data_IF_335966844098
#
_entry.id   IF_335966844098
#
_cell.length_a   1.000
_cell.length_b   1.000
_cell.length_c   1.000
_cell.angle_alpha   90.00
_cell.angle_beta   90.00
_cell.angle_gamma   90.00
#
_symmetry.space_group_name_H-M   'P 1'
#
loop_
_entity.id
_entity.type
_entity.pdbx_description
1 polymer ?
#
# COMPACT_ATOMS: atom_id res chain seq x y z
N UNK A 1 1.15 0.86 13.61
CA UNK A 1 0.90 0.39 11.66
C UNK A 1 1.33 1.60 10.94
N UNK A 2 2.30 1.61 10.30
CA UNK A 2 2.06 2.60 8.91
C UNK A 2 2.50 1.87 7.74
N UNK A 3 1.99 2.76 6.71
CA UNK A 3 2.65 2.32 5.29
C UNK A 3 3.58 3.79 4.32
N UNK A 4 4.41 3.89 5.41
CA UNK A 4 5.30 5.00 4.72
C UNK A 4 6.26 4.27 3.79
N UNK A 5 6.19 2.88 3.60
CA UNK A 5 8.02 2.43 3.48
C UNK A 5 7.50 2.64 1.28
N UNK A 6 6.57 2.70 1.16
CA UNK A 6 6.34 2.57 -0.69
C UNK A 6 7.05 3.22 -1.27
N UNK A 7 8.10 2.25 -2.08
CA UNK A 7 9.76 2.79 -1.99
C UNK A 7 10.04 3.71 -3.11
N UNK A 8 8.95 4.34 -3.40
CA UNK A 8 8.69 5.56 -4.79
C UNK A 8 9.04 4.66 -5.62
N UNK A 9 10.59 5.09 -6.67
CA UNK A 9 11.34 4.68 -7.35
C UNK A 9 12.74 3.72 -7.63
N UNK A 10 12.78 3.21 -5.75
CA UNK A 10 13.97 2.71 -5.24
C UNK A 10 14.00 0.98 -5.82
N UNK A 11 14.88 0.85 -6.41
CA UNK A 11 14.75 -0.60 -6.55
C UNK A 11 15.45 -1.27 -5.37
N UNK A 12 15.84 -2.84 -5.25
CA UNK A 12 16.76 -3.05 -4.20
C UNK A 12 16.07 -3.74 -2.92
N UNK A 13 16.96 -4.01 -2.11
CA UNK A 13 17.16 -4.51 -0.47
C UNK A 13 16.74 -2.94 0.17
N UNK A 14 15.51 -2.94 0.65
CA UNK A 14 14.85 -1.46 1.69
C UNK A 14 15.19 -2.21 2.62
N UNK A 15 15.97 -0.81 3.69
CA UNK A 15 15.63 -1.68 5.11
C UNK A 15 15.18 -0.69 5.90
N UNK A 16 14.64 -1.55 7.44
CA UNK A 16 13.66 -0.87 8.35
C UNK A 16 14.88 0.17 9.37
N UNK A 17 14.39 1.85 8.13
CA UNK A 17 15.07 2.61 9.06
C UNK A 17 14.29 3.81 9.44
N UNK A 18 13.98 4.49 10.29
CA UNK A 18 12.66 5.31 10.86
C UNK A 18 13.18 6.59 10.16
N UNK A 19 12.01 7.34 9.89
CA UNK A 19 11.93 8.45 9.68
C UNK A 19 12.14 9.26 10.49
N UNK A 20 12.83 10.85 10.13
CA UNK A 20 13.32 11.62 10.93
C UNK A 20 13.04 13.37 10.59
N UNK A 21 12.00 13.99 10.87
CA UNK A 21 11.93 15.21 11.09
C UNK A 21 12.52 16.10 9.69
N UNK A 22 12.27 16.12 8.90
CA UNK A 22 12.89 16.92 7.41
C UNK A 22 12.89 15.81 6.70
N UNK A 23 13.05 14.20 6.57
CA UNK A 23 13.72 13.42 5.77
C UNK A 23 13.09 13.37 4.68
N UNK A 24 13.19 12.73 3.44
CA UNK A 24 12.45 12.52 2.27
C UNK A 24 13.03 11.80 1.63
N UNK A 25 11.89 10.56 0.66
CA UNK A 25 12.03 9.81 0.13
C UNK A 25 13.05 9.67 -1.00
N UNK A 26 13.03 10.97 -1.80
CA UNK A 26 13.73 11.42 -2.95
C UNK A 26 15.20 11.92 -2.44
N UNK A 27 15.30 12.27 -1.18
CA UNK A 27 16.90 12.91 -1.08
C UNK A 27 16.67 14.39 -1.26
N UNK A 28 15.50 14.82 -1.31
CA UNK A 28 15.53 16.56 -1.03
C UNK A 28 15.29 16.98 0.70
N UNK A 29 16.14 17.97 0.98
CA UNK A 29 16.18 18.69 1.86
C UNK A 29 14.95 19.63 1.96
N UNK A 30 14.73 20.33 3.33
CA UNK A 30 13.92 21.25 3.66
C UNK A 30 12.35 21.16 3.85
N UNK A 31 11.87 20.06 3.87
CA UNK A 31 10.97 19.30 4.34
C UNK A 31 10.33 20.07 5.66
N UNK A 32 9.71 20.86 5.79
CA UNK A 32 9.31 21.51 7.13
C UNK A 32 7.79 21.44 7.21
N UNK A 33 7.53 20.02 8.26
CA UNK A 33 5.81 20.24 8.58
C UNK A 33 4.68 21.15 8.61
N UNK A 34 5.31 22.13 9.58
CA UNK A 34 4.32 23.28 10.06
C UNK A 34 4.26 23.70 8.58
N UNK A 35 5.35 24.22 8.05
CA UNK A 35 5.14 24.82 6.68
C UNK A 35 4.35 24.57 5.61
N UNK A 36 4.22 23.17 5.66
CA UNK A 36 3.31 22.25 4.75
C UNK A 36 2.04 22.47 5.17
N UNK A 37 1.46 22.50 6.38
CA UNK A 37 0.13 22.67 6.75
C UNK A 37 -0.05 24.28 6.84
N UNK A 38 0.65 25.11 7.06
CA UNK A 38 0.29 26.81 6.68
C UNK A 38 -0.09 26.56 5.45
N UNK A 39 1.16 25.75 3.78
CA UNK A 39 0.37 26.15 2.81
C UNK A 39 -0.83 25.77 2.35
N UNK A 40 -0.97 24.47 3.09
CA UNK A 40 -1.97 23.70 2.97
C UNK A 40 -3.54 24.67 3.30
N UNK A 41 -3.39 25.01 4.58
CA UNK A 41 -4.46 26.06 5.24
C UNK A 41 -4.47 27.35 4.12
N UNK A 42 -3.55 28.16 3.92
CA UNK A 42 -3.01 29.24 3.01
C UNK A 42 -4.45 28.71 1.68
N UNK A 43 -3.94 28.00 0.89
CA UNK A 43 -4.57 27.39 -0.06
C UNK A 43 -6.24 27.18 0.46
N UNK A 44 -6.25 26.94 1.14
CA UNK A 44 -8.03 26.29 1.09
C UNK A 44 -8.63 27.72 1.53
N UNK A 45 -8.37 28.24 2.28
CA UNK A 45 -8.46 29.85 2.73
C UNK A 45 -8.72 30.56 1.57
N UNK A 46 -7.93 30.48 0.76
CA UNK A 46 -8.39 31.23 -0.80
C UNK A 46 -9.50 30.93 -1.51
N UNK A 47 -9.37 29.46 -1.43
CA UNK A 47 -10.37 29.28 -2.31
C UNK A 47 -11.75 29.42 -1.86
N UNK A 48 -11.81 29.35 -0.46
CA UNK A 48 -13.20 29.59 0.83
C UNK A 48 -13.21 31.51 0.23
N UNK A 49 -12.05 32.08 0.05
CA UNK A 49 -12.19 33.76 -0.41
C UNK A 49 -12.76 33.74 -1.39
N UNK A 50 -12.67 33.22 -2.63
CA UNK A 50 -12.88 33.25 -3.94
C UNK A 50 -14.66 32.54 -4.26
N UNK A 51 -14.62 32.34 -2.88
CA UNK A 51 -16.27 31.56 -3.38
C UNK A 51 -16.50 30.19 -4.20
N UNK A 52 -15.17 29.52 -3.93
CA UNK A 52 -15.22 28.43 -4.51
C UNK A 52 -16.64 27.15 -4.11
N UNK A 53 -16.78 26.33 -4.99
CA UNK A 53 -17.88 25.14 -4.39
C UNK A 53 -17.06 24.23 -3.73
N UNK A 54 -17.95 23.44 -2.84
CA UNK A 54 -17.46 22.50 -2.14
C UNK A 54 -16.74 20.99 -3.27
N UNK A 55 -17.33 21.25 -4.26
CA UNK A 55 -16.46 20.56 -5.24
C UNK A 55 -15.12 21.08 -5.78
N UNK A 56 -15.12 21.97 -5.88
CA UNK A 56 -13.59 22.73 -6.55
C UNK A 56 -12.65 22.84 -5.69
N UNK A 57 -13.10 23.01 -4.46
CA UNK A 57 -12.52 22.97 -3.19
C UNK A 57 -12.44 21.41 -2.68
N UNK A 58 -12.70 20.49 -3.40
CA UNK A 58 -12.19 18.76 -2.67
C UNK A 58 -11.35 18.60 -3.83
N UNK A 59 -11.21 19.01 -5.45
CA UNK A 59 -10.54 18.75 -6.23
C UNK A 59 -9.39 19.17 -6.53
N UNK A 60 -9.48 20.98 -5.77
CA UNK A 60 -8.44 21.61 -6.16
C UNK A 60 -6.86 20.75 -4.82
N UNK A 61 -7.84 20.66 -3.69
CA UNK A 61 -7.04 20.10 -2.34
C UNK A 61 -6.68 18.86 -2.51
N UNK A 62 -7.03 18.14 -3.44
CA UNK A 62 -6.67 16.78 -3.78
C UNK A 62 -5.70 16.67 -4.83
N UNK A 63 -5.63 17.82 -5.43
CA UNK A 63 -4.71 17.87 -7.14
C UNK A 63 -3.23 18.21 -5.94
N UNK A 64 -3.54 19.19 -5.23
CA UNK A 64 -2.22 19.99 -4.18
C UNK A 64 -1.79 18.55 -3.35
N UNK A 65 -2.68 18.31 -2.76
CA UNK A 65 -1.79 17.38 -2.29
C UNK A 65 -1.38 16.08 -2.47
N UNK A 66 -1.85 16.05 -3.75
CA UNK A 66 -0.80 15.06 -5.23
C UNK A 66 0.46 15.55 -5.34
N UNK A 67 0.68 16.64 -5.45
CA UNK A 67 1.43 17.67 -6.07
C UNK A 67 2.75 17.78 -4.59
N UNK A 68 2.53 17.99 -3.58
CA UNK A 68 3.04 17.77 -2.16
C UNK A 68 3.49 16.85 -2.44
N UNK A 69 3.05 15.31 -2.04
CA UNK A 69 3.58 14.12 -1.90
C UNK A 69 4.59 13.74 -3.08
N UNK A 70 4.14 13.93 -4.10
CA UNK A 70 4.85 13.34 -5.44
C UNK A 70 6.38 15.01 -4.90
N UNK A 71 6.62 15.86 -4.68
CA UNK A 71 7.33 16.78 -4.63
C UNK A 71 8.36 16.07 -3.69
N UNK A 72 8.38 15.22 -2.53
CA UNK A 72 8.54 15.04 -1.33
C UNK A 72 9.14 13.34 -2.10
N UNK A 73 8.78 13.21 -3.00
CA UNK A 73 9.19 11.75 -3.57
C UNK A 73 7.98 10.61 -3.33
N UNK A 74 6.87 11.03 -2.55
CA UNK A 74 6.33 9.96 -2.16
C UNK A 74 4.94 9.70 -3.26
N UNK A 75 4.68 8.44 -3.48
CA UNK A 75 4.07 8.14 -4.37
C UNK A 75 2.06 8.87 -4.36
N UNK A 76 2.10 8.76 -2.97
CA UNK A 76 0.31 9.21 -2.91
C UNK A 76 0.37 9.91 -1.52
N UNK A 77 -0.76 10.59 -1.21
CA UNK A 77 -0.57 11.65 -0.19
C UNK A 77 -0.84 10.59 0.92
N UNK A 78 -1.45 9.65 0.81
CA UNK A 78 -1.69 8.31 2.08
C UNK A 78 -0.37 8.01 2.63
N UNK A 79 0.22 7.32 1.64
CA UNK A 79 2.02 7.37 2.17
C UNK A 79 2.83 8.35 2.96
N UNK A 80 2.50 9.40 2.13
CA UNK A 80 3.23 10.51 2.98
C UNK A 80 2.85 11.01 3.62
N UNK A 81 1.46 11.20 4.65
CA UNK A 81 0.97 11.15 5.69
C UNK A 81 0.99 10.62 6.85
N UNK A 82 1.63 9.13 6.22
CA UNK A 82 2.28 8.62 6.86
C UNK A 82 3.62 8.61 7.38
N UNK A 83 3.98 8.97 6.77
CA UNK A 83 6.00 9.18 6.53
C UNK A 83 5.95 10.59 7.68
N UNK A 84 4.91 11.45 7.37
CA UNK A 84 5.02 12.13 8.37
C UNK A 84 4.61 12.34 9.81
N UNK A 85 3.10 11.40 9.99
CA UNK A 85 3.14 10.65 10.98
C UNK A 85 4.28 10.00 12.20
N UNK A 86 5.18 9.04 10.94
CA UNK A 86 6.44 8.74 11.62
C UNK A 86 6.98 9.27 12.47
N UNK A 87 7.28 10.76 11.73
CA UNK A 87 8.43 11.58 12.22
C UNK A 87 8.08 12.39 13.13
N UNK A 88 6.71 12.57 13.33
CA UNK A 88 6.35 13.19 14.55
C UNK A 88 6.31 12.31 15.97
N UNK A 89 5.95 11.07 15.68
CA UNK A 89 5.73 9.75 16.58
C UNK A 89 7.06 9.72 17.04
N UNK A 90 8.62 10.24 16.19
CA UNK A 90 9.58 9.72 16.88
C UNK A 90 10.11 10.83 17.40
N UNK A 91 10.12 12.23 16.92
CA UNK A 91 10.28 13.26 17.38
C UNK A 91 10.07 13.51 18.64
N UNK A 92 8.34 13.59 19.09
CA UNK A 92 7.50 13.46 20.32
C UNK A 92 7.38 12.14 21.11
N UNK A 93 7.82 11.26 21.02
CA UNK A 93 8.16 9.54 21.84
C UNK A 93 8.51 10.22 23.17
N UNK A 94 9.52 11.52 23.39
CA UNK A 94 10.19 11.54 24.38
C UNK A 94 11.26 9.73 24.76
N UNK A 95 11.13 9.83 26.17
CA UNK A 95 11.80 8.21 26.71
C UNK A 95 10.64 7.08 26.71
N UNK A 96 9.08 7.46 26.36
CA UNK A 96 8.41 6.32 26.10
C UNK A 96 8.95 4.98 24.45
N UNK A 97 9.04 4.09 25.00
CA UNK A 97 9.56 2.76 23.92
C UNK A 97 8.57 2.98 22.88
N UNK A 98 8.67 2.98 21.37
CA UNK A 98 8.10 3.36 20.18
C UNK A 98 8.14 1.98 19.37
N UNK A 99 7.47 1.57 18.88
CA UNK A 99 7.57 0.51 17.90
C UNK A 99 6.91 0.95 16.28
N UNK A 100 7.27 0.97 15.65
CA UNK A 100 6.42 1.51 14.01
C UNK A 100 6.41 0.12 13.51
N UNK A 101 5.49 -0.46 13.13
CA UNK A 101 5.24 -1.82 12.42
C UNK A 101 4.58 -1.26 11.12
N UNK A 102 5.13 -1.99 9.91
CA UNK A 102 5.27 -1.43 8.70
C UNK A 102 4.40 -2.50 7.70
N UNK A 103 3.24 -2.94 8.04
CA UNK A 103 2.69 -3.99 7.11
C UNK A 103 2.60 -3.90 5.37
N UNK A 104 2.95 -5.12 5.07
CA UNK A 104 2.69 -5.04 3.27
C UNK A 104 0.87 -5.34 3.45
N UNK A 105 0.26 -5.11 1.93
CA UNK A 105 -1.08 -4.57 1.78
C UNK A 105 -1.52 -5.63 2.65
N UNK A 106 -2.77 -4.95 3.29
CA UNK A 106 -3.94 -6.80 3.96
C UNK A 106 -4.88 -6.44 3.17
N UNK A 107 -5.26 -7.76 3.24
CA UNK A 107 -6.66 -8.58 2.26
C UNK A 107 -7.33 -8.92 3.17
N UNK A 108 -8.11 -9.80 3.09
CA UNK A 108 -9.20 -10.47 3.77
C UNK A 108 -8.77 -11.30 4.89
N UNK A 109 -9.41 -11.69 5.96
CA UNK A 109 -8.77 -12.19 7.63
C UNK A 109 -8.72 -13.65 7.16
N UNK A 110 -7.65 -14.01 7.80
CA UNK A 110 -7.49 -15.78 7.66
C UNK A 110 -8.56 -16.05 8.89
N UNK A 111 -8.85 -15.62 9.81
CA UNK A 111 -9.37 -16.57 10.96
C UNK A 111 -10.89 -15.63 11.70
N UNK A 112 -10.58 -14.72 12.48
CA UNK A 112 -11.44 -13.97 12.72
C UNK A 112 -11.98 -12.40 12.16
N UNK A 113 -12.75 -11.92 11.89
CA UNK A 113 -13.90 -12.51 12.37
C UNK A 113 -15.10 -13.74 12.26
N UNK A 114 -14.63 -14.03 10.83
CA UNK A 114 -14.46 -15.20 10.18
C UNK A 114 -13.66 -15.40 8.71
N UNK A 115 -13.42 -16.47 8.38
CA UNK A 115 -12.10 -16.70 7.70
C UNK A 115 -12.78 -16.07 6.18
N UNK A 116 -11.66 -15.33 5.46
CA UNK A 116 -12.29 -14.55 3.93
C UNK A 116 -13.05 -13.03 4.12
N UNK A 117 -13.27 -12.76 5.02
CA UNK A 117 -13.98 -11.71 5.90
C UNK A 117 -13.24 -10.03 5.37
N UNK A 118 -14.08 -9.79 4.43
CA UNK A 118 -13.53 -8.06 4.08
C UNK A 118 -14.13 -7.12 4.53
N UNK A 119 -13.87 -5.92 4.86
CA UNK A 119 -14.52 -4.57 5.44
C UNK A 119 -14.85 -3.84 4.10
N UNK A 120 -15.45 -4.32 3.19
CA UNK A 120 -15.97 -3.69 1.86
C UNK A 120 -14.62 -4.28 0.70
N UNK A 121 -14.55 -4.04 -0.44
CA UNK A 121 -14.05 -4.49 -1.82
C UNK A 121 -13.11 -3.70 -1.72
N UNK A 122 -11.34 -3.42 -1.30
CA UNK A 122 -10.76 -2.22 -1.33
C UNK A 122 -9.53 -2.83 -2.08
N UNK A 123 -8.79 -1.74 -3.38
CA UNK A 123 -7.79 -2.09 -3.20
C UNK A 123 -7.56 -3.41 -4.69
N UNK A 124 -6.91 -4.57 -4.69
CA UNK A 124 -7.05 -5.32 -4.96
C UNK A 124 -7.70 -6.16 -4.59
N UNK A 125 -8.65 -5.90 -4.00
CA UNK A 125 -9.86 -6.96 -3.53
C UNK A 125 -11.35 -6.39 -5.01
N UNK A 126 -10.78 -5.60 -5.58
CA UNK A 126 -11.49 -4.94 -6.89
C UNK A 126 -10.93 -5.82 -8.34
N UNK A 127 -9.66 -6.15 -7.96
CA UNK A 127 -9.27 -6.72 -9.26
C UNK A 127 -9.71 -8.31 -8.94
N UNK A 128 -9.52 -9.09 -7.97
CA UNK A 128 -9.66 -10.41 -7.82
C UNK A 128 -11.31 -10.73 -7.87
N UNK A 129 -12.39 -9.98 -7.59
CA UNK A 129 -13.76 -10.05 -7.57
C UNK A 129 -14.16 -9.54 -9.48
N UNK A 130 -13.26 -8.23 -10.21
CA UNK A 130 -13.09 -8.47 -11.10
C UNK A 130 -13.07 -9.20 -12.41
N UNK A 131 -11.98 -10.33 -11.79
CA UNK A 131 -11.30 -11.76 -12.45
C UNK A 131 -12.03 -12.73 -11.87
N UNK A 132 -12.54 -13.16 -10.47
CA UNK A 132 -13.91 -14.32 -10.48
C UNK A 132 -14.90 -13.85 -10.97
N UNK A 133 -15.20 -12.70 -11.34
CA UNK A 133 -16.64 -12.60 -12.29
C UNK A 133 -16.41 -12.42 -13.67
N UNK A 134 -15.73 -12.44 -14.24
CA UNK A 134 -15.12 -12.80 -15.55
C UNK A 134 -14.61 -11.46 -16.13
N UNK A 135 -14.99 -10.26 -15.51
CA UNK A 135 -15.03 -9.04 -15.96
C UNK A 135 -13.71 -8.31 -16.48
N UNK A 136 -12.26 -9.06 -15.61
CA UNK A 136 -10.55 -8.93 -16.14
C UNK A 136 -10.42 -10.40 -16.48
N UNK A 137 -10.23 -10.54 -17.56
CA UNK A 137 -9.44 -11.60 -18.09
C UNK A 137 -8.03 -11.83 -18.26
N UNK A 138 -7.57 -10.79 -17.67
CA UNK A 138 -5.81 -10.72 -17.26
C UNK A 138 -5.20 -9.77 -17.03
N UNK A 139 -4.08 -9.58 -16.45
CA UNK A 139 -3.54 -8.75 -15.55
C UNK A 139 -2.41 -8.47 -15.91
N UNK A 140 -1.67 -7.45 -16.48
CA UNK A 140 0.07 -7.34 -17.02
C UNK A 140 0.31 -6.82 -15.69
N UNK A 141 1.42 -8.20 -15.03
CA UNK A 141 2.41 -7.96 -14.26
C UNK A 141 3.30 -8.67 -14.74
N UNK A 142 4.66 -8.59 -14.16
CA UNK A 142 5.57 -8.89 -14.48
C UNK A 142 5.77 -10.50 -13.44
N UNK A 143 6.18 -11.62 -14.50
CA UNK A 143 6.05 -13.15 -13.23
C UNK A 143 7.63 -13.24 -12.76
N UNK A 144 8.45 -12.58 -12.87
CA UNK A 144 9.19 -12.61 -11.81
C UNK A 144 9.56 -12.08 -11.18
N UNK A 145 8.26 -10.91 -10.87
CA UNK A 145 8.31 -10.24 -9.60
C UNK A 145 7.41 -10.58 -8.68
N UNK A 146 8.62 -11.04 -7.24
CA UNK A 146 8.06 -11.20 -6.35
C UNK A 146 7.39 -10.11 -5.20
N UNK A 147 6.07 -10.35 -5.42
CA UNK A 147 4.78 -9.75 -5.10
C UNK A 147 4.43 -10.12 -3.30
N UNK A 148 4.63 -9.46 -2.03
CA UNK A 148 3.88 -9.82 -1.21
C UNK A 148 2.54 -9.84 -0.83
N UNK A 149 1.52 -10.66 -1.59
CA UNK A 149 -0.02 -11.08 -2.32
C UNK A 149 0.56 -11.96 -3.04
N UNK A 150 0.08 -13.49 -2.79
CA UNK A 150 0.62 -14.92 -3.82
C UNK A 150 -0.31 -14.38 -4.63
N UNK A 151 -0.21 -14.29 -5.91
CA UNK A 151 -0.95 -13.92 -7.02
C UNK A 151 -0.16 -14.71 -8.03
N UNK A 152 0.75 -15.49 -7.87
CA UNK A 152 1.65 -16.31 -8.75
C UNK A 152 0.86 -17.18 -10.02
N UNK A 153 -0.30 -17.63 -9.51
CA UNK A 153 -1.26 -19.08 -9.79
C UNK A 153 -1.68 -18.95 -11.16
N UNK A 154 -2.22 -17.35 -11.13
CA UNK A 154 -3.73 -16.68 -11.93
C UNK A 154 -2.97 -16.87 -14.03
N UNK A 155 -1.47 -16.42 -14.08
CA UNK A 155 -1.59 -16.14 -15.44
C UNK A 155 -0.80 -17.81 -16.36
N UNK A 156 -0.60 -18.45 -15.47
CA UNK A 156 0.58 -19.90 -16.16
C UNK A 156 -0.67 -21.00 -16.68
N UNK A 157 -2.22 -21.26 -16.26
CA UNK A 157 -2.62 -22.10 -17.10
C UNK A 157 -3.78 -22.23 -18.15
N UNK A 158 -3.95 -20.24 -18.31
CA UNK A 158 -5.27 -19.94 -18.66
C UNK A 158 -4.98 -19.49 -20.00
N UNK A 159 -3.39 -19.19 -20.72
CA UNK A 159 -2.98 -18.54 -22.38
C UNK A 159 -3.51 -19.41 -23.04
N UNK A 160 -3.60 -20.43 -23.41
CA UNK A 160 -4.11 -21.23 -24.49
C UNK A 160 -5.79 -21.09 -24.80
N UNK A 161 -6.58 -20.25 -23.86
CA UNK A 161 -7.79 -20.73 -23.78
C UNK A 161 -8.59 -19.46 -24.90
N UNK A 162 -7.90 -18.01 -25.04
CA UNK A 162 -8.92 -17.23 -25.30
C UNK A 162 -8.19 -16.10 -26.27
N UNK A 163 -8.33 -17.07 -27.56
CA UNK A 163 -7.54 -16.20 -28.65
C UNK A 163 -8.84 -15.63 -28.93
N UNK A 164 -10.12 -16.14 -28.66
CA UNK A 164 -11.58 -15.44 -29.30
C UNK A 164 -12.46 -13.81 -28.87
N UNK A 165 -11.88 -13.95 -27.42
CA UNK A 165 -12.57 -11.93 -26.85
C UNK A 165 -12.19 -10.94 -27.41
N UNK A 166 -12.13 -10.94 -27.97
CA UNK A 166 -10.93 -9.97 -28.75
C UNK A 166 -11.94 -8.48 -29.32
N UNK A 167 -13.37 -8.67 -29.34
CA UNK A 167 -14.54 -7.29 -30.46
C UNK A 167 -15.14 -6.95 -29.07
N UNK A 168 -14.24 -6.63 -27.73
CA UNK A 168 -15.02 -5.65 -26.97
C UNK A 168 -13.92 -4.78 -26.12
N UNK A 169 -13.04 -4.74 -26.91
CA UNK A 169 -12.07 -4.01 -25.78
C UNK A 169 -11.59 -2.78 -25.66
N UNK A 170 -11.93 -1.52 -26.62
CA UNK A 170 -11.97 -0.30 -26.18
C UNK A 170 -12.32 -0.09 -24.85
N UNK A 171 -13.28 0.09 -24.21
CA UNK A 171 -13.98 0.43 -22.48
C UNK A 171 -13.37 -0.62 -21.70
N UNK A 172 -12.73 -1.68 -21.51
CA UNK A 172 -12.15 -2.60 -20.87
C UNK A 172 -10.55 -2.09 -20.56
N UNK A 173 -10.05 -1.44 -21.85
CA UNK A 173 -8.67 -1.41 -21.96
C UNK A 173 -8.54 0.11 -21.66
N UNK A 174 -9.53 1.02 -21.20
CA UNK A 174 -9.13 2.21 -21.05
C UNK A 174 -9.39 1.90 -19.00
N UNK A 175 -10.09 0.64 -18.48
CA UNK A 175 -10.60 0.31 -16.79
C UNK A 175 -9.22 0.09 -16.95
N UNK A 176 -8.28 -1.17 -18.08
CA UNK A 176 -7.04 -1.83 -17.71
C UNK A 176 -5.82 -0.73 -17.59
N UNK A 177 -5.98 0.41 -18.46
CA UNK A 177 -4.88 1.39 -18.81
C UNK A 177 -4.76 2.00 -17.15
N UNK A 178 -5.93 2.64 -16.56
CA UNK A 178 -6.12 3.32 -15.19
C UNK A 178 -5.76 2.33 -13.99
N UNK A 179 -6.21 1.47 -14.33
CA UNK A 179 -5.73 0.10 -13.00
C UNK A 179 -3.98 0.03 -13.07
N UNK A 180 -3.37 -0.04 -14.32
CA UNK A 180 -2.13 0.05 -14.78
C UNK A 180 -1.22 1.13 -14.09
N UNK A 181 -2.13 2.32 -14.64
CA UNK A 181 -1.30 3.73 -13.80
C UNK A 181 -1.08 3.20 -12.74
N UNK A 182 -2.46 3.30 -12.06
CA UNK A 182 -2.51 2.91 -10.08
C UNK A 182 -1.75 2.14 -9.73
N UNK A 183 -1.50 0.88 -9.82
CA UNK A 183 -0.89 -0.19 -9.64
C UNK A 183 0.64 -0.12 -10.14
N UNK A 184 1.70 0.45 -10.90
CA UNK A 184 2.57 0.22 -11.82
C UNK A 184 3.80 0.34 -10.57
N UNK A 185 3.33 1.21 -10.00
CA UNK A 185 4.59 1.17 -8.43
C UNK A 185 4.14 -0.18 -7.78
N UNK A 186 3.49 -0.79 -7.67
CA UNK A 186 2.87 -1.97 -6.51
C UNK A 186 3.61 -3.33 -7.67
N UNK A 187 3.41 -3.26 -9.08
CA UNK A 187 3.48 -4.05 -9.75
C UNK A 187 4.68 -4.36 -10.76
N UNK A 188 4.96 -3.51 -10.97
CA UNK A 188 6.99 -3.60 -11.77
C UNK A 188 7.66 -3.55 -10.94
N UNK A 189 8.00 -3.32 -9.36
CA UNK A 189 8.45 -2.76 -8.74
C UNK A 189 9.59 -4.35 -7.93
N UNK A 190 10.55 -4.15 -8.37
CA UNK A 190 11.33 -5.06 -7.87
C UNK A 190 12.63 -4.42 -6.66
N UNK A 191 11.29 -4.50 -5.49
CA UNK A 191 11.80 -4.01 -4.23
C UNK A 191 11.78 -4.94 -3.07
N UNK A 192 12.61 -5.29 -2.49
CA UNK A 192 12.47 -6.50 -1.00
C UNK A 192 12.62 -5.84 -0.14
N UNK A 193 11.90 -5.73 0.72
CA UNK A 193 11.46 -5.09 2.52
C UNK A 193 12.56 -5.92 3.14
N UNK A 194 13.17 -5.55 3.77
CA UNK A 194 14.19 -6.33 4.49
C UNK A 194 13.46 -6.31 6.26
N UNK A 195 13.58 -7.43 7.02
CA UNK A 195 12.18 -7.66 8.20
C UNK A 195 13.35 -8.64 9.25
N UNK A 196 14.59 -8.16 9.43
CA UNK A 196 15.58 -8.38 10.36
C UNK A 196 15.25 -7.86 11.38
N UNK A 197 14.97 -6.55 11.85
CA UNK A 197 14.22 -6.00 13.04
C UNK A 197 13.08 -6.50 12.97
N UNK A 198 12.49 -6.88 12.62
CA UNK A 198 11.18 -7.91 12.70
C UNK A 198 11.21 -8.84 13.47
N UNK A 199 11.82 -9.51 13.25
CA UNK A 199 12.52 -10.74 13.24
C UNK A 199 14.03 -10.98 14.39
N UNK A 200 14.49 -10.15 15.31
CA UNK A 200 15.32 -9.69 16.25
C UNK A 200 13.99 -9.54 17.02
N UNK A 201 12.85 -8.93 16.71
CA UNK A 201 11.92 -8.14 17.93
C UNK A 201 11.03 -9.64 18.20
N UNK A 202 10.56 -10.43 17.37
CA UNK A 202 9.94 -11.41 17.27
C UNK A 202 10.63 -12.70 18.28
N UNK A 203 12.03 -12.66 18.27
CA UNK A 203 12.84 -13.76 18.92
C UNK A 203 13.15 -13.05 20.22
N UNK A 204 13.27 -12.15 20.68
CA UNK A 204 13.13 -11.59 21.87
C UNK A 204 11.90 -11.42 22.76
N UNK A 205 10.99 -11.02 22.05
CA UNK A 205 9.34 -11.09 22.57
C UNK A 205 9.33 -13.10 22.57
N UNK A 206 9.38 -13.81 22.10
CA UNK A 206 9.68 -14.90 22.78
C UNK A 206 10.19 -15.51 23.72
N UNK A 207 11.42 -15.50 23.26
CA UNK A 207 12.55 -15.37 24.67
C UNK A 207 11.70 -15.03 26.14
N UNK A 208 11.22 -13.60 26.28
CA UNK A 208 10.95 -12.96 27.03
C UNK A 208 9.32 -13.74 27.53
N UNK A 209 8.98 -14.37 27.02
CA UNK A 209 7.51 -15.02 27.33
C UNK A 209 6.20 -14.06 27.51
N UNK A 210 6.95 -12.80 26.44
CA UNK A 210 5.42 -12.12 26.54
C UNK A 210 4.84 -12.98 25.39
N UNK A 211 3.30 -12.40 25.90
CA UNK A 211 1.98 -12.92 25.41
C UNK A 211 2.14 -12.94 24.18
N UNK A 212 2.92 -14.11 23.21
CA UNK A 212 2.99 -14.19 21.46
C UNK A 212 1.53 -14.46 21.27
N UNK A 213 0.53 -15.30 22.25
CA UNK A 213 -0.59 -15.64 21.67
C UNK A 213 -1.83 -14.47 21.14
N UNK A 214 -1.27 -13.29 21.43
CA UNK A 214 -2.18 -11.98 20.88
C UNK A 214 -1.32 -10.80 19.92
N UNK A 215 0.38 -11.48 19.92
CA UNK A 215 1.19 -10.52 19.48
C UNK A 215 1.62 -11.00 18.18
N UNK A 216 1.57 -12.33 17.88
CA UNK A 216 2.52 -13.60 17.13
C UNK A 216 2.05 -12.99 15.57
N UNK A 217 3.11 -12.64 14.65
CA UNK A 217 3.04 -12.12 13.28
C UNK A 217 4.50 -13.20 12.73
N UNK A 218 4.17 -14.08 12.41
CA UNK A 218 5.21 -15.00 11.57
C UNK A 218 4.40 -15.46 10.53
N UNK A 219 4.94 -14.70 9.32
CA UNK A 219 4.12 -14.89 7.95
C UNK A 219 4.73 -16.30 7.29
N UNK A 220 5.73 -16.95 8.06
CA UNK A 220 6.35 -18.20 7.69
C UNK A 220 5.21 -19.24 8.11
N UNK A 221 4.46 -19.35 8.92
CA UNK A 221 3.43 -19.94 9.81
C UNK A 221 2.47 -20.25 8.69
N UNK A 222 2.14 -19.51 8.01
CA UNK A 222 0.64 -19.66 7.16
C UNK A 222 0.89 -20.26 6.14
N UNK A 223 0.00 -21.49 5.66
CA UNK A 223 -0.49 -22.24 4.32
C UNK A 223 -1.15 -20.98 3.31
N UNK A 224 0.28 -20.53 2.59
CA UNK A 224 0.05 -19.47 1.88
C UNK A 224 -1.48 -19.77 0.66
N UNK A 225 -1.19 -21.00 0.27
CA UNK A 225 -1.67 -21.53 -0.69
C UNK A 225 -2.90 -22.15 -0.35
N UNK A 226 -3.36 -22.77 0.54
CA UNK A 226 -4.73 -22.74 1.55
C UNK A 226 -4.97 -21.88 1.45
N UNK A 227 -4.73 -20.32 2.28
CA UNK A 227 -5.02 -19.39 2.19
C UNK A 227 -5.76 -18.75 1.05
N UNK A 228 -5.23 -18.06 0.34
CA UNK A 228 -5.21 -17.67 -1.34
C UNK A 228 -6.46 -18.53 -1.70
N UNK A 229 -6.41 -19.73 -2.12
CA UNK A 229 -7.28 -20.54 -2.69
C UNK A 229 -8.24 -21.01 -1.98
N UNK A 230 -8.47 -21.29 -0.86
CA UNK A 230 -9.50 -22.23 -0.06
C UNK A 230 -10.82 -21.23 0.93
N UNK A 231 -9.65 -19.79 0.73
CA UNK A 231 -10.05 -18.60 2.00
C UNK A 231 -10.26 -17.47 1.97
N UNK A 232 -9.40 -16.77 0.90
CA UNK A 232 -9.46 -15.37 0.35
C UNK A 232 -10.41 -15.41 -0.85
N UNK A 233 -9.75 -16.29 -1.81
CA UNK A 233 -10.80 -15.95 -3.10
C UNK A 233 -12.54 -16.74 -2.85
N UNK A 234 -12.31 -18.08 -1.89
CA UNK A 234 -13.74 -18.54 -1.77
C UNK A 234 -14.78 -17.44 -0.62
N UNK A 235 -14.05 -16.90 -0.24
CA UNK A 235 -14.72 -15.39 0.63
C UNK A 235 -15.38 -14.15 -0.15
N UNK A 236 -15.21 -14.43 -1.49
CA UNK A 236 -14.96 -12.92 -2.16
C UNK A 236 -16.48 -13.10 -3.41
#
# INVERSE_FOLDING_TARGET
VSTAYVSGEKAGLIKEEPYYMGDTLNGRTGLDIEGEKKLIEAKLQELQDEGATEETIKVSMKDMGMERSMHWGWPNVYVFTKALGEMVLMQEKGDIPLVIVRPTIVTSTYKEPMPGWIEGVRTIDSLIVAYGKGRLTYFPGDLESIIDMGLEIANSVFCQYFRDTYMNLSRRVNHIMRLQEVYKPYLFFQTIYDDENMEKLRTEANERGVETEVFYFDPKAFDWEDYLINIHIPGL
#
